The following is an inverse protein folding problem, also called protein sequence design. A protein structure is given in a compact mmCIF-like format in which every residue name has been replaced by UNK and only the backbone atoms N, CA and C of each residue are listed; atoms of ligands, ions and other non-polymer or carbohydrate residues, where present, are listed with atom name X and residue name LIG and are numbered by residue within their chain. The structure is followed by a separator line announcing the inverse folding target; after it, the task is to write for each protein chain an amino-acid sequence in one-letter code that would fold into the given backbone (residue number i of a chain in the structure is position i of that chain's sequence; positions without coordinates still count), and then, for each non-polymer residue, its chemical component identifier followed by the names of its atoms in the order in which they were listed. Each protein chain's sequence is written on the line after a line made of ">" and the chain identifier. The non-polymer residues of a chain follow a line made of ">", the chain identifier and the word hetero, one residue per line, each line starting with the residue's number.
data_IF_334139447040
#
_entry.id   IF_334139447040
#
_cell.length_a   1.000
_cell.length_b   1.000
_cell.length_c   1.000
_cell.angle_alpha   90.00
_cell.angle_beta   90.00
_cell.angle_gamma   90.00
#
_symmetry.space_group_name_H-M   'P 1'
#
loop_
_entity.id
_entity.type
_entity.pdbx_description
1 polymer ?
#
# COMPACT_ATOMS: atom_id res chain seq x y z
N UNK A 1 37.46 -20.30 -19.80
CA UNK A 1 38.94 -20.58 -19.38
C UNK A 1 39.38 -21.72 -19.97
N UNK A 2 40.66 -21.68 -19.93
CA UNK A 2 41.52 -22.18 -20.65
C UNK A 2 42.10 -23.44 -19.91
N UNK A 3 42.49 -24.18 -20.78
CA UNK A 3 42.90 -25.76 -20.08
C UNK A 3 44.13 -25.55 -18.99
N UNK A 4 44.22 -26.03 -17.39
CA UNK A 4 45.15 -26.00 -16.81
C UNK A 4 46.05 -26.93 -17.26
N UNK A 5 47.33 -26.72 -16.27
CA UNK A 5 48.61 -27.83 -16.32
C UNK A 5 47.65 -29.50 -16.13
N UNK A 6 47.43 -29.68 -15.77
CA UNK A 6 46.40 -30.90 -15.22
C UNK A 6 45.66 -31.50 -16.33
N UNK A 7 44.70 -30.73 -17.09
CA UNK A 7 44.37 -30.90 -18.59
C UNK A 7 45.13 -31.30 -19.91
N UNK A 8 46.29 -30.84 -19.53
CA UNK A 8 47.59 -30.43 -20.61
C UNK A 8 48.36 -31.97 -19.85
N UNK A 9 48.70 -32.28 -19.14
CA UNK A 9 49.11 -33.61 -18.59
C UNK A 9 48.67 -34.84 -18.97
N UNK A 10 46.95 -34.63 -18.70
CA UNK A 10 45.67 -35.75 -19.46
C UNK A 10 46.36 -35.80 -21.23
N UNK A 11 46.13 -34.42 -21.50
CA UNK A 11 45.90 -34.61 -22.86
C UNK A 11 46.88 -35.15 -23.85
N UNK A 12 48.07 -34.84 -23.35
CA UNK A 12 49.31 -36.07 -23.65
C UNK A 12 49.24 -37.15 -23.78
N UNK A 13 48.53 -38.48 -23.02
CA UNK A 13 48.20 -39.58 -23.07
C UNK A 13 46.78 -40.16 -23.56
N UNK A 14 46.10 -39.20 -23.26
CA UNK A 14 44.62 -39.07 -23.60
C UNK A 14 43.84 -37.56 -23.55
N UNK A 15 43.51 -37.68 -24.86
CA UNK A 15 43.28 -36.09 -25.26
C UNK A 15 41.72 -36.05 -24.75
N UNK A 16 40.85 -37.22 -26.02
CA UNK A 16 39.60 -36.83 -25.47
C UNK A 16 38.81 -37.08 -24.31
N UNK A 17 40.18 -37.49 -23.13
CA UNK A 17 39.23 -37.15 -21.83
C UNK A 17 39.86 -35.94 -21.38
N UNK A 18 40.83 -35.61 -21.93
CA UNK A 18 41.37 -34.11 -21.28
C UNK A 18 39.94 -33.18 -21.80
N UNK A 19 39.67 -33.33 -23.13
CA UNK A 19 38.67 -32.85 -23.77
C UNK A 19 36.92 -32.58 -23.01
N UNK A 20 36.98 -33.38 -22.66
CA UNK A 20 35.18 -33.70 -21.71
C UNK A 20 35.81 -33.44 -20.49
N UNK A 21 36.94 -33.54 -19.72
CA UNK A 21 37.22 -32.62 -18.65
C UNK A 21 36.76 -31.59 -18.55
N UNK A 22 37.52 -30.59 -19.64
CA UNK A 22 37.81 -29.14 -19.88
C UNK A 22 36.29 -28.99 -20.33
N UNK A 23 35.53 -29.69 -21.15
CA UNK A 23 34.03 -29.08 -21.18
C UNK A 23 32.86 -29.25 -19.73
N UNK A 24 33.58 -30.04 -18.90
CA UNK A 24 32.05 -30.68 -17.82
C UNK A 24 33.03 -29.34 -16.83
N UNK A 25 33.82 -28.89 -16.49
CA UNK A 25 34.50 -27.71 -15.75
C UNK A 25 33.67 -26.69 -16.48
N UNK A 26 33.57 -26.33 -17.77
CA UNK A 26 33.15 -24.96 -18.10
C UNK A 26 31.52 -25.18 -18.41
N UNK A 27 31.13 -26.50 -18.07
CA UNK A 27 29.69 -26.24 -17.88
C UNK A 27 29.23 -26.12 -15.91
N UNK A 28 29.85 -26.93 -14.98
CA UNK A 28 29.95 -26.96 -14.25
C UNK A 28 30.16 -25.10 -13.45
N UNK A 29 30.99 -24.39 -14.07
CA UNK A 29 31.44 -22.94 -13.42
C UNK A 29 30.16 -22.39 -14.38
N UNK A 30 29.19 -22.68 -15.62
CA UNK A 30 28.44 -21.92 -16.13
C UNK A 30 27.53 -22.09 -14.93
N UNK A 31 27.25 -23.16 -14.46
CA UNK A 31 25.43 -23.82 -13.22
C UNK A 31 26.26 -22.89 -12.23
N UNK A 32 27.58 -22.26 -11.82
CA UNK A 32 28.10 -21.62 -10.91
C UNK A 32 28.02 -20.13 -11.17
N UNK A 33 27.85 -19.53 -12.37
CA UNK A 33 27.34 -18.21 -12.78
C UNK A 33 26.21 -18.03 -12.82
N UNK A 34 25.50 -17.77 -11.15
CA UNK A 34 24.38 -17.46 -10.88
C UNK A 34 24.71 -16.68 -10.29
N UNK A 35 23.42 -15.15 -10.17
CA UNK A 35 23.97 -14.00 -9.39
C UNK A 35 23.75 -14.65 -7.81
N UNK A 36 24.58 -14.39 -7.18
CA UNK A 36 24.74 -14.47 -5.25
C UNK A 36 23.57 -14.65 -5.05
N UNK A 37 22.59 -13.81 -5.40
CA UNK A 37 20.91 -13.71 -4.53
C UNK A 37 20.54 -14.96 -5.30
N UNK A 38 20.08 -15.38 -6.02
CA UNK A 38 20.21 -17.14 -6.86
C UNK A 38 20.64 -18.31 -6.02
N UNK A 39 21.87 -18.05 -5.23
CA UNK A 39 22.71 -19.31 -5.12
C UNK A 39 21.79 -19.66 -3.97
N UNK A 40 21.67 -21.51 -3.90
CA UNK A 40 20.86 -22.05 -2.65
C UNK A 40 21.90 -22.74 -2.29
N UNK A 41 22.48 -22.28 -1.52
CA UNK A 41 23.37 -23.08 0.13
C UNK A 41 22.52 -22.74 1.02
N UNK A 42 23.58 -23.00 2.22
CA UNK A 42 23.63 -22.45 3.65
C UNK A 42 23.13 -21.10 4.35
N UNK A 43 23.84 -20.46 3.38
CA UNK A 43 23.87 -18.99 3.65
C UNK A 43 22.27 -18.43 2.84
N UNK A 44 21.86 -19.05 2.41
CA UNK A 44 20.22 -18.43 1.85
C UNK A 44 19.30 -19.97 2.45
N UNK A 45 19.85 -20.57 3.48
CA UNK A 45 18.73 -21.42 4.11
C UNK A 45 18.15 -20.83 4.94
N UNK A 46 16.57 -20.87 4.48
CA UNK A 46 15.33 -20.27 5.11
C UNK A 46 15.11 -18.49 4.63
N UNK A 47 15.63 -18.31 3.44
CA UNK A 47 15.49 -17.44 2.59
C UNK A 47 14.30 -17.88 1.74
N UNK A 48 13.12 -16.68 2.23
CA UNK A 48 11.87 -17.25 1.49
C UNK A 48 11.75 -16.01 0.52
N UNK A 49 12.09 -16.19 -0.80
CA UNK A 49 11.25 -15.16 -1.74
C UNK A 49 10.84 -15.74 -2.77
N UNK A 50 9.56 -15.59 -2.33
CA UNK A 50 8.37 -15.87 -3.51
C UNK A 50 8.28 -15.26 -4.72
N UNK A 51 7.75 -15.75 -5.72
CA UNK A 51 8.16 -15.05 -6.89
C UNK A 51 5.86 -14.88 -7.32
N UNK A 52 5.70 -14.11 -6.22
CA UNK A 52 4.17 -13.76 -5.94
C UNK A 52 4.26 -12.61 -5.94
N UNK A 53 3.27 -11.56 -7.03
CA UNK A 53 2.99 -10.40 -6.48
C UNK A 53 2.59 -9.69 -5.23
N UNK A 54 2.99 -8.38 -5.35
CA UNK A 54 2.30 -7.42 -4.20
C UNK A 54 1.32 -7.64 -3.62
N UNK A 55 0.52 -7.60 -4.91
CA UNK A 55 -0.79 -7.76 -4.28
C UNK A 55 -1.73 -9.07 -3.98
N UNK A 56 -0.94 -9.88 -4.75
CA UNK A 56 -0.73 -11.82 -3.88
C UNK A 56 -0.60 -11.67 -2.10
N UNK A 57 0.66 -10.99 -2.16
CA UNK A 57 1.32 -11.07 -0.49
C UNK A 57 0.32 -10.42 0.13
N UNK A 58 -0.16 -9.17 -0.18
CA UNK A 58 -1.19 -8.32 0.41
C UNK A 58 -2.69 -8.73 0.70
N UNK A 59 -2.89 -9.72 -0.54
CA UNK A 59 -4.00 -10.19 0.33
C UNK A 59 -4.20 -10.91 0.98
N UNK A 60 -3.25 -11.90 1.02
CA UNK A 60 -3.50 -13.11 2.76
C UNK A 60 -3.05 -12.13 3.51
N UNK A 61 -2.01 -11.30 3.88
CA UNK A 61 -1.55 -11.02 4.97
C UNK A 61 -2.45 -9.61 5.22
N UNK A 62 -2.60 -8.48 4.50
CA UNK A 62 -3.35 -7.28 5.02
C UNK A 62 -4.10 -7.02 6.02
N UNK A 63 -4.77 -8.11 5.92
CA UNK A 63 -5.98 -7.52 7.13
C UNK A 63 -5.32 -7.87 8.59
N UNK A 64 -4.51 -8.97 8.80
CA UNK A 64 -3.93 -9.67 9.96
C UNK A 64 -3.10 -8.22 10.47
N UNK A 65 -2.04 -7.72 8.93
CA UNK A 65 -1.19 -6.88 9.65
C UNK A 65 -1.49 -5.60 10.54
N UNK A 66 -3.10 -5.32 9.46
CA UNK A 66 -3.58 -4.11 10.36
C UNK A 66 -3.91 -4.30 11.60
N UNK A 67 -4.74 -5.12 11.84
CA UNK A 67 -4.72 -5.54 13.36
C UNK A 67 -4.07 -5.60 14.17
N UNK A 68 -2.79 -6.41 13.73
CA UNK A 68 -1.89 -6.44 14.36
C UNK A 68 -0.61 -5.24 14.85
N UNK A 69 -1.16 -4.58 13.93
CA UNK A 69 -0.28 -2.83 13.71
C UNK A 69 -1.08 -2.13 14.63
N UNK A 70 -2.74 -2.20 14.77
CA UNK A 70 -3.52 -1.16 15.93
C UNK A 70 -3.58 -2.05 16.94
N UNK A 71 -3.62 -3.15 17.07
CA UNK A 71 -3.12 -3.84 18.36
C UNK A 71 -1.99 -3.25 19.32
N UNK A 72 -0.86 -3.41 18.28
CA UNK A 72 0.35 -2.64 18.67
C UNK A 72 0.49 -1.43 19.36
N UNK A 73 0.31 -0.53 18.94
CA UNK A 73 -0.17 0.63 18.72
C UNK A 73 -1.36 0.88 20.53
N UNK A 74 -2.17 0.44 19.94
CA UNK A 74 -2.64 0.51 21.52
C UNK A 74 -2.16 0.48 22.53
N UNK A 75 -1.33 -1.11 22.80
CA UNK A 75 -1.23 -1.78 23.48
C UNK A 75 0.55 -1.85 24.09
N UNK A 76 1.35 -1.18 23.18
CA UNK A 76 2.67 -0.82 23.09
C UNK A 76 3.09 0.66 23.08
N UNK A 77 3.67 1.39 24.37
CA UNK A 77 4.04 2.57 24.03
C UNK A 77 5.47 3.28 23.70
N UNK A 78 6.33 2.60 22.58
CA UNK A 78 6.91 2.88 21.56
C UNK A 78 6.21 2.37 20.06
N UNK A 79 5.52 1.78 20.16
CA UNK A 79 4.79 1.68 19.10
C UNK A 79 3.68 2.85 18.72
N UNK A 80 3.06 3.20 20.01
CA UNK A 80 2.06 4.52 19.82
C UNK A 80 3.11 5.71 19.89
N UNK A 81 4.66 5.84 20.17
CA UNK A 81 5.36 6.67 19.91
C UNK A 81 5.89 7.24 18.56
N UNK A 82 6.13 5.60 17.98
CA UNK A 82 6.79 5.75 16.92
C UNK A 82 5.80 6.20 15.70
N UNK A 83 4.73 5.37 15.58
CA UNK A 83 3.59 6.41 15.31
C UNK A 83 3.41 7.54 15.25
N UNK A 84 3.09 8.61 15.85
CA UNK A 84 3.06 9.85 16.60
C UNK A 84 4.17 10.73 16.39
N UNK A 85 5.70 10.28 15.97
CA UNK A 85 6.53 11.04 15.49
C UNK A 85 6.88 10.88 14.33
N UNK A 86 5.98 9.70 13.59
CA UNK A 86 6.19 9.87 12.15
C UNK A 86 4.88 10.57 11.54
N UNK A 87 3.83 10.40 12.33
CA UNK A 87 2.60 11.17 11.43
C UNK A 87 3.02 13.09 11.79
N UNK A 88 3.23 12.83 13.47
CA UNK A 88 3.64 14.96 13.20
C UNK A 88 4.83 15.15 12.32
N UNK A 89 6.16 14.43 12.24
CA UNK A 89 7.45 14.60 10.54
C UNK A 89 6.66 14.83 9.68
N UNK A 90 5.59 14.29 9.34
CA UNK A 90 4.92 14.37 7.85
C UNK A 90 4.12 15.13 7.52
N UNK A 91 3.03 15.49 8.67
CA UNK A 91 2.22 16.47 8.71
C UNK A 91 2.61 18.20 9.12
N UNK A 92 3.60 18.30 9.80
CA UNK A 92 3.88 19.24 11.13
C UNK A 92 2.93 20.02 11.51
N UNK A 93 2.69 21.24 10.80
CA UNK A 93 2.10 22.12 11.08
C UNK A 93 0.53 22.10 9.67
N UNK A 94 0.50 21.09 8.95
CA UNK A 94 -0.14 21.18 8.42
C UNK A 94 -0.08 21.82 6.33
N UNK A 95 -0.71 21.00 5.27
CA UNK A 95 -0.86 21.05 4.20
C UNK A 95 -1.90 22.39 3.57
N UNK A 96 -0.83 24.00 4.29
CA UNK A 96 -1.98 25.09 3.94
C UNK A 96 -1.97 25.63 2.37
N UNK A 97 -3.06 25.19 1.86
CA UNK A 97 -2.92 25.39 -0.07
C UNK A 97 -3.32 27.04 0.26
N UNK A 98 -2.36 27.99 -0.87
CA UNK A 98 -2.44 29.19 -1.00
C UNK A 98 -3.20 29.07 -2.50
N UNK A 99 -4.32 29.97 -2.56
CA UNK A 99 -4.82 30.51 -4.02
C UNK A 99 -3.92 31.32 -4.40
N UNK A 100 -3.65 30.98 -6.10
CA UNK A 100 -2.48 31.37 -7.37
C UNK A 100 -3.22 32.22 -8.63
N UNK A 101 -4.44 32.56 -7.90
CA UNK A 101 -5.37 32.61 -9.47
C UNK A 101 -4.95 33.99 -10.13
N UNK A 102 -3.52 34.63 -9.80
CA UNK A 102 -3.09 35.73 -10.77
C UNK A 102 -4.18 37.33 -10.03
N UNK A 103 -5.14 37.27 -9.30
CA UNK A 103 -5.78 38.25 -8.91
C UNK A 103 -5.58 38.10 -7.65
N UNK A 104 -5.01 38.97 -6.21
CA UNK A 104 -4.85 39.19 -5.58
C UNK A 104 -6.28 39.67 -4.52
N UNK A 105 -6.86 39.96 -4.62
CA UNK A 105 -8.62 40.06 -4.47
C UNK A 105 -9.00 38.65 -4.39
N UNK A 106 -9.16 38.05 -5.37
CA UNK A 106 -9.65 37.05 -5.34
C UNK A 106 -9.21 35.38 -4.74
N UNK A 107 -7.82 35.88 -4.57
CA UNK A 107 -6.68 34.78 -3.97
C UNK A 107 -7.59 35.48 -2.01
N UNK A 108 -7.16 36.28 -1.74
CA UNK A 108 -7.71 36.48 -0.23
C UNK A 108 -9.15 36.46 -0.18
N UNK A 109 -9.95 36.29 -1.01
CA UNK A 109 -11.44 35.41 -1.07
C UNK A 109 -11.65 34.24 -0.71
N UNK A 110 -10.88 33.14 -1.78
CA UNK A 110 -11.06 32.15 -2.21
C UNK A 110 -10.08 31.52 -0.73
N UNK A 111 -8.86 32.14 0.19
CA UNK A 111 -8.44 31.59 1.23
C UNK A 111 -9.32 32.35 2.30
N UNK A 112 -10.09 33.26 2.48
CA UNK A 112 -10.36 33.25 3.46
C UNK A 112 -11.68 32.24 3.01
N UNK A 113 -12.31 31.82 2.64
CA UNK A 113 -13.19 30.99 2.25
C UNK A 113 -13.61 29.66 2.37
N UNK A 114 -11.56 29.10 2.40
CA UNK A 114 -10.69 27.60 2.64
C UNK A 114 -10.68 28.10 4.26
N UNK A 115 -10.21 28.81 5.09
CA UNK A 115 -10.55 28.65 6.47
C UNK A 115 -11.63 28.67 7.25
N UNK A 116 -12.79 29.27 6.45
CA UNK A 116 -14.21 29.10 6.75
C UNK A 116 -14.34 27.81 6.74
N UNK A 117 -14.49 26.87 5.70
CA UNK A 117 -14.53 25.46 5.18
C UNK A 117 -13.82 24.88 6.12
N UNK A 118 -12.80 24.94 6.45
CA UNK A 118 -12.11 24.13 7.60
C UNK A 118 -12.23 23.70 8.60
N UNK A 119 -13.08 24.01 9.28
CA UNK A 119 -13.68 24.17 10.50
C UNK A 119 -15.02 23.03 10.28
N UNK A 120 -15.53 23.25 9.07
CA UNK A 120 -16.59 22.20 8.68
C UNK A 120 -16.86 21.41 8.07
N UNK A 121 -15.49 20.87 7.32
CA UNK A 121 -14.97 20.24 6.39
C UNK A 121 -14.91 18.45 6.62
N UNK A 122 -14.73 18.29 7.76
CA UNK A 122 -15.42 16.94 8.75
C UNK A 122 -16.95 16.48 8.94
N UNK A 123 -17.26 15.47 7.67
CA UNK A 123 -18.87 14.70 7.52
C UNK A 123 -18.90 14.90 8.98
N UNK A 124 -18.15 14.20 9.84
CA UNK A 124 -18.98 13.83 11.50
C UNK A 124 -18.61 14.54 12.40
N UNK A 125 -18.01 15.80 11.98
CA UNK A 125 -17.96 17.33 12.63
C UNK A 125 -16.87 16.68 13.99
N UNK A 126 -15.92 16.14 13.96
CA UNK A 126 -15.04 16.00 15.11
C UNK A 126 -13.71 17.00 14.66
N UNK A 127 -13.54 17.03 13.83
CA UNK A 127 -11.81 17.60 13.09
C UNK A 127 -12.05 18.68 12.54
N UNK A 128 -11.01 19.17 12.03
CA UNK A 128 -10.86 20.68 11.58
C UNK A 128 -10.04 19.67 9.99
N UNK A 129 -10.17 20.36 9.34
CA UNK A 129 -9.34 20.11 8.12
C UNK A 129 -7.81 19.40 8.38
N UNK A 130 -6.86 19.84 9.38
CA UNK A 130 -5.80 20.26 9.68
C UNK A 130 -5.25 18.61 10.68
N UNK A 131 -7.04 18.14 11.59
CA UNK A 131 -7.13 17.67 11.97
C UNK A 131 -6.91 16.07 10.90
N UNK A 132 -8.27 16.21 10.02
CA UNK A 132 -8.49 15.46 9.01
C UNK A 132 -6.77 15.01 8.38
N UNK A 133 -5.96 16.03 7.98
CA UNK A 133 -4.61 15.70 7.40
C UNK A 133 -4.17 14.47 8.43
N UNK A 134 -3.96 14.93 9.60
CA UNK A 134 -3.26 13.99 10.90
C UNK A 134 -4.02 12.64 11.04
N UNK A 135 -5.21 12.44 10.76
CA UNK A 135 -6.01 11.03 10.86
C UNK A 135 -5.69 10.38 9.56
N UNK A 136 -5.48 10.92 8.59
CA UNK A 136 -5.45 10.54 7.05
C UNK A 136 -3.95 9.77 7.51
N UNK A 137 -2.97 11.01 7.79
CA UNK A 137 -1.88 9.96 7.93
C UNK A 137 -1.72 9.09 8.86
N UNK A 138 -2.13 9.19 10.00
CA UNK A 138 -2.04 8.17 11.25
C UNK A 138 -2.80 7.03 10.18
N UNK A 139 -3.61 6.70 9.63
CA UNK A 139 -4.40 5.41 8.65
C UNK A 139 -3.42 5.37 7.98
N UNK A 140 -2.50 6.07 6.92
CA UNK A 140 -1.82 5.48 5.96
C UNK A 140 -0.51 4.77 6.70
N UNK A 141 -0.25 5.15 8.04
CA UNK A 141 0.89 4.32 8.60
C UNK A 141 0.82 2.89 9.38
N UNK A 142 -1.03 3.32 10.10
CA UNK A 142 -0.46 2.28 11.13
C UNK A 142 -1.98 0.76 9.82
N UNK A 143 -2.36 1.51 9.16
CA UNK A 143 -3.23 0.56 7.97
C UNK A 143 -2.84 0.43 6.98
N UNK A 144 -2.31 1.62 6.61
CA UNK A 144 -1.27 1.43 5.19
C UNK A 144 -2.65 1.93 3.81
N UNK A 145 -3.60 1.89 4.00
CA UNK A 145 -4.01 2.71 3.21
C UNK A 145 -5.56 3.27 3.65
N UNK A 146 -6.11 4.75 3.48
CA UNK A 146 -7.43 4.65 4.40
C UNK A 146 -8.67 5.42 2.99
N UNK A 147 -9.76 5.78 2.64
CA UNK A 147 -10.35 6.20 1.72
C UNK A 147 -11.09 7.66 2.57
N UNK A 148 -11.00 8.48 1.98
CA UNK A 148 -11.39 10.04 1.76
C UNK A 148 -12.90 10.17 0.76
N UNK A 149 -14.17 10.05 1.30
CA UNK A 149 -14.87 9.70 0.73
C UNK A 149 -15.55 11.42 0.50
N UNK A 150 -15.69 12.07 -0.59
CA UNK A 150 -16.11 13.44 -0.75
C UNK A 150 -17.74 13.42 -0.75
N UNK A 151 -17.91 13.88 0.26
CA UNK A 151 -19.98 14.11 0.38
C UNK A 151 -20.34 15.58 0.09
N UNK A 152 -20.49 15.60 -0.97
CA UNK A 152 -21.66 16.79 -2.01
C UNK A 152 -22.60 17.14 -1.03
N UNK A 153 -22.28 18.57 -0.49
CA UNK A 153 -23.91 18.84 0.65
C UNK A 153 -24.68 19.79 -0.27
N UNK A 154 -26.01 20.02 -0.38
CA UNK A 154 -26.84 21.11 -0.44
C UNK A 154 -26.38 22.54 -0.15
N UNK A 155 -26.31 23.42 -0.92
CA UNK A 155 -26.42 24.66 -0.31
C UNK A 155 -27.73 25.28 0.90
N UNK A 156 -28.66 24.24 0.90
CA UNK A 156 -29.45 24.62 2.38
C UNK A 156 -28.82 23.83 3.33
N UNK A 157 -27.71 23.37 3.49
CA UNK A 157 -26.90 22.67 4.83
C UNK A 157 -26.55 23.60 5.59
N UNK A 158 -26.39 25.21 4.85
CA UNK A 158 -25.41 26.01 6.14
C UNK A 158 -24.11 26.09 5.85
N UNK A 159 -23.44 25.43 5.13
CA UNK A 159 -22.11 25.15 5.25
C UNK A 159 -21.34 26.73 4.12
N UNK A 160 -20.09 27.06 4.32
CA UNK A 160 -19.30 27.83 3.75
C UNK A 160 -19.30 27.31 2.64
N UNK A 161 -19.07 26.07 2.28
CA UNK A 161 -18.78 25.32 0.92
C UNK A 161 -19.54 24.05 1.07
N UNK A 162 -20.08 23.62 0.16
CA UNK A 162 -21.19 22.73 0.36
C UNK A 162 -20.32 21.20 -0.27
N UNK A 163 -19.71 21.21 0.39
CA UNK A 163 -18.78 19.89 0.76
C UNK A 163 -18.09 19.37 1.81
N UNK A 164 -18.31 17.91 2.27
CA UNK A 164 -17.58 18.19 3.33
C UNK A 164 -16.68 16.46 3.03
N UNK A 165 -15.50 16.00 3.72
CA UNK A 165 -14.94 14.96 3.53
C UNK A 165 -15.43 14.04 4.60
N UNK A 166 -15.23 12.66 4.14
CA UNK A 166 -15.71 11.62 5.41
C UNK A 166 -14.28 10.52 5.11
N UNK A 167 -13.57 10.11 6.20
CA UNK A 167 -12.44 9.52 6.41
C UNK A 167 -12.81 8.30 6.64
N UNK A 168 -12.78 6.93 5.88
CA UNK A 168 -13.13 6.08 6.06
C UNK A 168 -12.02 4.88 6.51
N UNK A 169 -11.85 4.34 7.38
CA UNK A 169 -10.64 3.28 7.39
C UNK A 169 -10.75 2.43 6.21
N UNK A 170 -9.90 1.62 6.30
CA UNK A 170 -8.96 0.78 5.29
C UNK A 170 -10.12 -0.48 5.00
N UNK A 171 -10.85 -0.81 6.03
CA UNK A 171 -11.52 -2.23 6.46
C UNK A 171 -12.99 -2.12 6.07
N UNK A 172 -13.32 -0.66 5.66
CA UNK A 172 -14.53 -0.57 4.77
C UNK A 172 -14.28 -1.48 3.50
N UNK A 173 -13.12 -0.67 2.38
CA UNK A 173 -13.34 -1.85 1.56
C UNK A 173 -13.44 -3.36 1.62
N UNK A 174 -13.86 -4.19 0.97
CA UNK A 174 -14.24 -5.50 0.86
C UNK A 174 -13.10 -6.37 0.26
N UNK A 175 -11.95 -6.40 0.95
CA UNK A 175 -10.78 -7.38 0.54
C UNK A 175 -11.70 -8.53 -0.27
N UNK A 176 -12.55 -9.17 0.01
CA UNK A 176 -13.22 -10.56 -0.22
C UNK A 176 -13.21 -10.43 -1.88
N UNK A 177 -13.63 -9.16 -2.22
CA UNK A 177 -14.38 -9.13 -3.52
C UNK A 177 -12.91 -9.19 -4.23
N UNK A 178 -12.20 -10.48 -4.84
CA UNK A 178 -11.56 -10.36 -5.96
C UNK A 178 -11.43 -11.63 -6.94
N UNK A 179 -11.38 -11.55 -8.26
CA UNK A 179 -11.57 -12.45 -9.15
C UNK A 179 -12.14 -11.67 -10.18
N UNK A 180 -12.31 -12.77 -11.50
CA UNK A 180 -12.74 -11.88 -13.09
C UNK A 180 -14.53 -11.02 -12.59
N UNK A 181 -14.72 -9.93 -13.20
CA UNK A 181 -15.86 -9.19 -13.19
C UNK A 181 -16.23 -9.18 -14.95
N UNK A 182 -17.07 -9.82 -15.59
CA UNK A 182 -17.03 -9.81 -17.00
C UNK A 182 -16.07 -9.81 -17.39
N UNK A 183 -15.61 -8.27 -18.65
CA UNK A 183 -14.28 -7.89 -19.20
C UNK A 183 -13.44 -7.77 -18.34
N UNK A 184 -13.70 -7.11 -17.18
CA UNK A 184 -13.09 -6.65 -15.53
C UNK A 184 -12.16 -7.58 -15.48
N UNK A 185 -11.89 -7.00 -13.85
CA UNK A 185 -11.68 -7.32 -12.83
C UNK A 185 -11.63 -7.27 -11.20
N UNK A 186 -11.89 -7.74 -10.02
CA UNK A 186 -11.67 -7.12 -8.87
C UNK A 186 -10.32 -8.04 -8.33
N UNK A 187 -9.70 -6.62 -7.40
CA UNK A 187 -8.76 -7.10 -7.18
C UNK A 187 -8.76 -6.51 -5.38
N UNK A 188 -9.15 -7.13 -4.64
CA UNK A 188 -9.52 -7.13 -3.45
C UNK A 188 -10.04 -5.37 -2.90
N UNK A 189 -11.42 -5.79 -3.44
CA UNK A 189 -12.30 -4.60 -3.44
C UNK A 189 -12.42 -3.39 -4.38
N UNK A 190 -10.83 -3.38 -5.04
CA UNK A 190 -10.75 -2.64 -5.86
C UNK A 190 -11.39 -3.34 -7.43
N UNK A 191 -11.99 -2.16 -8.29
CA UNK A 191 -12.24 -2.88 -9.64
C UNK A 191 -11.83 -2.63 -10.73
N UNK A 192 -11.45 -2.91 -11.37
CA UNK A 192 -10.47 -2.88 -13.13
C UNK A 192 -11.34 -3.19 -14.48
N UNK A 193 -11.41 -2.17 -15.47
CA UNK A 193 -12.06 -2.30 -16.44
C UNK A 193 -10.78 -3.28 -17.33
N UNK A 194 -10.97 -3.42 -18.40
CA UNK A 194 -10.22 -4.29 -19.16
C UNK A 194 -9.00 -3.80 -19.44
N UNK A 195 -9.06 -2.53 -19.17
CA UNK A 195 -7.40 -2.07 -19.91
C UNK A 195 -6.60 -2.05 -18.36
N UNK A 196 -7.05 -2.55 -17.43
CA UNK A 196 -6.41 -1.99 -15.96
C UNK A 196 -6.76 -0.78 -15.27
N UNK A 197 -7.78 0.09 -15.57
CA UNK A 197 -8.15 1.31 -14.72
C UNK A 197 -9.06 1.18 -13.74
N UNK A 198 -8.71 1.63 -12.68
CA UNK A 198 -9.32 1.89 -11.57
C UNK A 198 -11.17 2.01 -11.78
N UNK A 199 -11.87 1.34 -12.04
CA UNK A 199 -13.34 1.73 -12.27
C UNK A 199 -14.35 2.18 -10.94
N UNK A 200 -14.25 1.33 -9.90
CA UNK A 200 -15.29 1.66 -8.49
C UNK A 200 -14.75 1.06 -7.01
N UNK A 201 -14.77 1.25 -6.32
CA UNK A 201 -14.33 0.56 -4.86
C UNK A 201 -15.61 -0.02 -4.39
N UNK A 202 -15.65 -1.47 -4.24
CA UNK A 202 -16.65 -2.04 -3.16
C UNK A 202 -16.41 -1.34 -1.98
N UNK A 203 -17.02 -1.07 -1.16
CA UNK A 203 -17.67 -1.11 0.14
C UNK A 203 -18.62 -1.75 1.16
N UNK A 204 -18.47 -2.03 2.34
CA UNK A 204 -19.58 -2.12 3.41
C UNK A 204 -19.80 -1.50 3.94
N UNK A 205 -20.76 -1.20 4.43
CA UNK A 205 -22.19 -0.51 4.34
C UNK A 205 -22.10 0.38 5.35
N UNK A 206 -21.53 -0.48 6.49
CA UNK A 206 -21.19 -0.25 8.01
C UNK A 206 -19.76 -0.94 8.59
N UNK A 207 -18.98 -0.48 9.24
CA UNK A 207 -18.21 -1.03 9.17
C UNK A 207 -17.81 -2.62 9.95
N UNK A 208 -16.72 -3.28 8.82
CA UNK A 208 -17.60 -4.95 9.32
C UNK A 208 -16.81 -5.29 10.22
N UNK A 209 -15.91 -4.66 11.70
CA UNK A 209 -15.74 -5.22 13.00
C UNK A 209 -16.78 -4.20 13.98
N UNK A 210 -17.55 -3.47 13.43
CA UNK A 210 -18.60 -3.32 14.51
C UNK A 210 -19.50 -3.80 14.91
N UNK A 211 -19.54 -4.19 16.24
CA UNK A 211 -20.51 -5.00 16.95
C UNK A 211 -21.92 -5.03 17.20
N UNK A 212 -22.45 -3.21 16.75
CA UNK A 212 -23.65 -2.75 16.65
C UNK A 212 -24.21 -3.11 15.01
N UNK A 213 -23.72 -3.65 13.99
CA UNK A 213 -23.95 -3.18 12.66
C UNK A 213 -24.76 -4.36 12.32
N UNK A 214 -25.36 -5.49 13.14
CA UNK A 214 -26.20 -6.34 12.89
C UNK A 214 -27.67 -6.71 13.02
N UNK A 215 -28.56 -5.56 13.15
CA UNK A 215 -30.01 -5.00 12.94
C UNK A 215 -30.28 -4.42 12.04
N UNK A 216 -30.15 -5.31 10.48
CA UNK A 216 -30.73 -5.00 9.48
C UNK A 216 -31.45 -5.99 8.55
N UNK A 217 -31.82 -7.01 9.47
CA UNK A 217 -32.52 -8.43 9.11
C UNK A 217 -33.94 -8.78 9.81
N UNK A 218 -34.58 -8.16 10.03
CA UNK A 218 -35.52 -8.51 10.12
C UNK A 218 -37.09 -9.52 9.70
N UNK A 219 -37.66 -10.38 9.79
CA UNK A 219 -38.69 -10.95 9.10
C UNK A 219 -39.87 -9.91 8.37
#
# INVERSE_FOLDING_TARGET
>A
MSANWFDHAIASVAPRMAARRVLARQAFETLTRGYDGAARGRRTEGWRAPGSSADTEIGVAGALLRDRMRDLVRNNPHAAKAVAVLVNNIIGAGIMPRAASGDDKLDRKIDALFERWTAECDADGQLDFYGLQTLICREMVEAGEVLVRRRLRRASDGLPVPLQLQVLEADFLDATKSGALGAGRLVQGIEFDPVGKRRAYWLHAEHPGDAHGALRGGI
#
